data_IF_856359126010
#
_entry.id   IF_856359126010
#
_cell.length_a   1.000
_cell.length_b   1.000
_cell.length_c   1.000
_cell.angle_alpha   90.00
_cell.angle_beta   90.00
_cell.angle_gamma   90.00
#
_symmetry.space_group_name_H-M   'P 1'
#
loop_
_entity.id
_entity.type
_entity.pdbx_description
1 polymer ?
#
# COMPACT_ATOMS: atom_id res chain seq x y z
N UNK A 1 13.26 6.23 -8.34
CA UNK A 1 13.96 7.73 -8.61
C UNK A 1 15.47 7.07 -8.71
N UNK A 2 16.19 7.32 -9.74
CA UNK A 2 17.66 6.27 -9.50
C UNK A 2 18.32 7.47 -8.75
N UNK A 3 19.05 6.79 -7.87
CA UNK A 3 19.85 7.67 -6.95
C UNK A 3 21.18 7.08 -7.36
N UNK A 4 22.43 7.84 -7.75
CA UNK A 4 23.93 7.15 -7.79
C UNK A 4 24.27 6.04 -6.83
N UNK A 5 23.98 5.93 -5.76
CA UNK A 5 24.67 5.19 -4.72
C UNK A 5 23.39 4.57 -4.39
N UNK A 6 23.50 3.01 -4.48
CA UNK A 6 22.20 2.20 -4.13
C UNK A 6 23.19 1.25 -2.88
N UNK A 7 22.64 0.92 -1.42
CA UNK A 7 23.49 0.31 -0.75
C UNK A 7 21.97 -0.56 -0.08
N UNK A 8 22.59 -1.90 -0.77
CA UNK A 8 21.57 -3.16 -0.13
C UNK A 8 22.51 -3.52 1.40
N UNK A 9 21.61 -3.50 2.02
CA UNK A 9 21.57 -3.12 3.43
C UNK A 9 20.94 -4.54 4.21
N UNK A 10 22.05 -5.75 4.55
CA UNK A 10 21.67 -6.91 4.61
C UNK A 10 22.18 -7.34 5.91
N UNK A 11 21.73 -8.55 6.62
CA UNK A 11 22.31 -9.23 7.62
C UNK A 11 22.89 -10.38 7.33
N UNK A 12 22.79 -11.05 6.24
CA UNK A 12 23.64 -12.06 5.23
C UNK A 12 24.80 -11.36 4.87
N UNK A 13 25.28 -11.85 5.34
CA UNK A 13 27.10 -12.22 4.80
C UNK A 13 27.38 -12.84 3.41
N UNK A 14 27.73 -11.24 2.46
CA UNK A 14 27.73 -11.80 0.87
C UNK A 14 28.90 -13.31 0.93
N UNK A 15 29.92 -12.89 1.41
CA UNK A 15 30.83 -13.82 2.11
C UNK A 15 30.63 -15.06 2.12
N UNK A 16 29.51 -15.70 2.93
CA UNK A 16 29.09 -16.82 3.52
C UNK A 16 27.96 -17.96 2.54
N UNK A 17 27.86 -16.58 1.12
CA UNK A 17 26.81 -16.93 0.15
C UNK A 17 26.97 -18.27 -0.64
N UNK A 18 26.40 -19.59 -0.23
CA UNK A 18 26.82 -20.41 -1.04
C UNK A 18 25.24 -20.55 -2.00
N UNK A 19 25.82 -20.90 -3.41
CA UNK A 19 24.61 -21.40 -4.20
C UNK A 19 24.61 -23.03 -4.40
N UNK A 20 23.26 -23.61 -4.28
CA UNK A 20 23.12 -25.04 -4.60
C UNK A 20 23.17 -25.65 -5.89
N UNK A 21 23.38 -26.53 -6.39
CA UNK A 21 23.46 -27.69 -7.39
C UNK A 21 21.90 -27.12 -7.87
N UNK A 22 21.01 -26.95 -6.94
CA UNK A 22 19.43 -26.74 -7.82
C UNK A 22 19.06 -25.04 -8.20
N UNK A 23 20.34 -24.20 -7.71
CA UNK A 23 20.13 -22.65 -8.36
C UNK A 23 20.04 -22.07 -6.78
N UNK A 24 19.27 -22.69 -5.78
CA UNK A 24 18.86 -21.97 -4.48
C UNK A 24 20.28 -21.29 -4.16
N UNK A 25 19.74 -20.43 -2.89
CA UNK A 25 20.95 -19.65 -2.49
C UNK A 25 20.70 -19.48 -0.98
N UNK A 26 21.90 -21.11 0.01
CA UNK A 26 21.84 -20.72 1.19
C UNK A 26 22.55 -19.49 1.83
N UNK A 27 22.47 -19.29 2.96
CA UNK A 27 23.26 -18.51 4.10
C UNK A 27 23.48 -18.86 5.22
N UNK A 28 24.65 -18.67 5.89
CA UNK A 28 24.43 -18.78 7.15
C UNK A 28 23.50 -17.77 7.95
N UNK A 29 22.58 -18.20 8.47
CA UNK A 29 21.02 -17.41 8.76
C UNK A 29 21.58 -17.52 10.50
N UNK A 30 22.17 -16.37 11.50
CA UNK A 30 22.06 -16.26 12.45
C UNK A 30 20.59 -15.62 12.70
N UNK A 31 20.01 -16.43 13.67
CA UNK A 31 18.62 -15.79 14.22
C UNK A 31 18.27 -14.45 15.15
N UNK A 32 17.94 -13.16 14.64
CA UNK A 32 17.62 -12.46 16.16
C UNK A 32 17.09 -12.60 16.95
N UNK A 33 17.53 -13.02 17.95
CA UNK A 33 17.33 -13.36 19.41
C UNK A 33 16.61 -12.24 20.15
N UNK A 34 17.19 -11.41 20.06
CA UNK A 34 17.96 -10.39 21.18
C UNK A 34 17.07 -8.38 20.16
N UNK A 35 16.91 -8.87 19.58
CA UNK A 35 15.99 -7.90 17.91
C UNK A 35 17.39 -6.86 18.04
N UNK A 36 18.63 -7.44 18.18
CA UNK A 36 19.27 -6.27 17.78
C UNK A 36 20.22 -6.42 16.09
N UNK A 37 19.58 -6.91 15.36
CA UNK A 37 19.74 -7.13 14.18
C UNK A 37 18.81 -6.05 13.56
N UNK A 38 17.11 -6.27 13.98
CA UNK A 38 15.88 -5.09 13.39
C UNK A 38 16.48 -4.03 14.23
N UNK A 39 16.97 -3.46 15.13
CA UNK A 39 17.59 -2.20 15.38
C UNK A 39 18.43 -1.63 14.56
N UNK A 40 19.56 -2.90 14.43
CA UNK A 40 20.40 -2.35 13.01
C UNK A 40 20.32 -2.44 11.92
N UNK A 41 19.04 -2.14 11.50
CA UNK A 41 18.62 -2.10 10.24
C UNK A 41 17.90 -0.61 10.28
N UNK A 42 16.88 -0.26 11.62
CA UNK A 42 16.36 0.88 11.63
C UNK A 42 17.00 2.18 12.15
N UNK A 43 17.98 1.62 12.18
CA UNK A 43 19.57 2.54 12.65
C UNK A 43 20.45 3.43 11.51
N UNK A 44 20.55 2.02 10.55
CA UNK A 44 20.89 2.54 8.89
C UNK A 44 20.29 3.55 8.43
N UNK A 45 18.80 3.64 8.67
CA UNK A 45 18.12 4.64 7.87
C UNK A 45 18.84 5.97 8.68
N UNK A 46 18.67 5.78 9.98
CA UNK A 46 19.11 7.41 10.61
C UNK A 46 20.45 7.34 10.68
N UNK A 47 21.29 6.70 10.21
CA UNK A 47 23.13 6.83 10.06
C UNK A 47 22.97 7.42 8.75
N UNK A 48 22.38 6.69 7.50
CA UNK A 48 22.48 7.50 6.17
C UNK A 48 21.80 8.30 6.13
N UNK A 49 20.84 9.17 6.93
CA UNK A 49 19.96 10.26 6.82
C UNK A 49 20.97 11.50 7.07
N UNK A 50 21.39 11.06 8.77
CA UNK A 50 22.47 11.78 9.38
C UNK A 50 23.54 12.43 8.24
N UNK A 51 24.18 11.32 7.78
CA UNK A 51 25.22 11.72 7.03
C UNK A 51 25.13 12.97 5.57
N UNK A 52 23.67 12.30 5.17
CA UNK A 52 23.09 13.42 3.85
C UNK A 52 22.25 14.44 4.38
N UNK A 53 22.11 14.75 5.34
CA UNK A 53 21.73 15.54 5.68
C UNK A 53 19.91 15.71 5.49
N UNK A 54 19.55 14.56 6.07
CA UNK A 54 17.47 14.55 5.51
C UNK A 54 17.24 14.75 6.86
N UNK A 55 16.75 15.25 7.00
CA UNK A 55 15.66 15.33 8.18
C UNK A 55 14.13 14.61 8.24
N UNK A 56 13.85 14.34 7.00
CA UNK A 56 12.36 13.96 6.62
C UNK A 56 12.17 13.31 5.58
N UNK A 57 11.64 12.36 5.53
CA UNK A 57 11.28 11.21 4.32
C UNK A 57 9.83 11.27 3.86
N UNK A 58 9.40 11.34 2.63
CA UNK A 58 7.96 11.21 2.35
C UNK A 58 7.57 9.73 1.97
N UNK A 59 6.58 9.72 2.05
CA UNK A 59 5.84 8.27 2.11
C UNK A 59 5.50 8.05 0.31
N UNK A 60 5.68 7.15 0.05
CA UNK A 60 5.34 7.11 -1.46
C UNK A 60 4.91 5.21 -1.59
N UNK A 61 4.34 4.99 -2.36
CA UNK A 61 3.48 3.35 -2.64
C UNK A 61 2.75 3.06 -1.71
N UNK A 62 2.21 3.57 -0.78
CA UNK A 62 1.71 3.25 0.32
C UNK A 62 0.67 1.66 0.13
N UNK A 63 1.23 0.85 0.60
CA UNK A 63 0.23 -0.42 0.81
C UNK A 63 -0.03 -0.18 2.40
N UNK A 64 -1.49 -0.60 2.65
CA UNK A 64 -1.84 -0.71 3.68
C UNK A 64 -2.23 -2.44 3.85
N UNK A 65 -1.57 -3.02 4.11
CA UNK A 65 -2.17 -4.82 4.39
C UNK A 65 -2.82 -4.83 5.73
N UNK A 66 -4.29 -5.29 6.35
CA UNK A 66 -4.56 -5.81 6.61
C UNK A 66 -4.67 -7.29 6.78
N UNK A 67 -4.25 -8.14 7.45
CA UNK A 67 -4.49 -9.27 7.49
C UNK A 67 -6.01 -10.16 7.60
N UNK A 68 -6.16 -9.03 8.47
CA UNK A 68 -7.57 -9.44 9.17
C UNK A 68 -8.44 -9.56 7.90
N UNK A 69 -9.02 -10.96 7.47
CA UNK A 69 -9.81 -11.25 5.83
C UNK A 69 -10.96 -10.60 6.17
N UNK A 70 -11.59 -9.51 6.83
CA UNK A 70 -12.54 -9.38 6.96
C UNK A 70 -13.01 -8.08 7.17
N UNK A 71 -12.65 -6.87 6.44
CA UNK A 71 -12.83 -5.13 6.27
C UNK A 71 -13.96 -4.95 6.34
N UNK A 72 -14.86 -4.55 7.33
CA UNK A 72 -15.76 -3.98 7.71
C UNK A 72 -15.27 -2.24 8.08
N UNK A 73 -15.12 -2.04 6.63
CA UNK A 73 -14.94 -0.35 6.78
C UNK A 73 -13.20 -0.48 7.26
N UNK A 74 -12.42 0.63 6.77
CA UNK A 74 -10.82 1.09 7.15
C UNK A 74 -10.61 0.44 8.61
N UNK A 75 -9.41 -0.06 8.18
CA UNK A 75 -9.23 -0.62 9.51
C UNK A 75 -8.92 0.45 10.53
N UNK A 76 -9.49 -0.28 11.72
CA UNK A 76 -9.85 0.13 13.27
C UNK A 76 -8.58 -0.38 13.79
N UNK A 77 -7.72 0.82 13.67
CA UNK A 77 -6.73 0.71 14.51
C UNK A 77 -6.58 0.92 15.72
N UNK A 78 -6.36 -0.12 16.86
CA UNK A 78 -5.72 -0.08 18.38
C UNK A 78 -5.50 1.55 18.44
N UNK A 79 -6.09 1.73 19.07
CA UNK A 79 -5.85 3.35 19.91
C UNK A 79 -4.00 3.28 20.60
N UNK A 80 -3.33 2.28 20.29
CA UNK A 80 -1.99 2.81 20.62
C UNK A 80 -0.87 2.44 19.25
N UNK A 81 -1.54 1.29 18.75
CA UNK A 81 -0.52 1.11 16.97
C UNK A 81 0.06 2.37 16.38
N UNK A 82 1.14 2.26 16.29
CA UNK A 82 2.45 2.71 15.36
C UNK A 82 1.53 3.94 14.60
N UNK A 83 0.66 3.04 13.61
CA UNK A 83 -0.09 3.82 12.33
C UNK A 83 -0.81 4.77 12.86
N UNK A 84 -1.46 4.52 13.97
CA UNK A 84 -2.46 5.33 14.61
C UNK A 84 -1.62 6.74 15.14
N UNK A 85 -0.54 6.17 15.70
CA UNK A 85 -0.05 7.31 16.44
C UNK A 85 0.72 8.61 14.92
N UNK A 86 1.04 8.00 13.96
CA UNK A 86 1.56 8.80 12.79
C UNK A 86 0.55 9.44 12.30
N UNK A 87 -0.07 9.01 11.75
CA UNK A 87 -1.25 9.15 10.70
C UNK A 87 -2.97 9.31 11.11
N UNK A 88 -3.28 9.21 12.79
CA UNK A 88 -4.77 9.19 12.76
C UNK A 88 -5.83 7.39 13.25
N UNK A 89 -6.33 7.68 14.00
CA UNK A 89 -6.77 6.04 13.98
C UNK A 89 -7.32 6.14 12.81
N UNK A 90 -7.96 6.63 11.97
CA UNK A 90 -8.52 5.98 10.66
C UNK A 90 -6.91 6.51 9.39
N UNK A 91 -6.10 6.61 9.77
CA UNK A 91 -4.99 6.44 8.65
C UNK A 91 -5.44 7.84 7.62
N UNK A 92 -5.88 8.79 8.46
CA UNK A 92 -6.35 10.22 8.10
C UNK A 92 -5.21 11.14 7.19
N UNK A 93 -3.88 10.76 8.32
CA UNK A 93 -2.81 11.41 7.24
C UNK A 93 -1.06 10.60 6.50
N UNK A 94 -1.83 9.28 6.19
CA UNK A 94 -1.61 8.39 5.29
C UNK A 94 -1.88 8.42 3.87
N UNK A 95 -1.25 9.37 3.33
CA UNK A 95 -1.31 9.35 1.89
C UNK A 95 -0.01 9.55 1.14
N UNK A 96 -0.29 9.34 -0.35
CA UNK A 96 1.42 9.43 -1.02
C UNK A 96 1.66 10.95 -0.81
N UNK A 97 2.76 11.31 -0.87
CA UNK A 97 3.37 12.87 0.20
C UNK A 97 2.97 13.05 1.01
N UNK A 98 2.62 12.42 2.29
CA UNK A 98 2.86 12.49 3.24
C UNK A 98 4.13 12.39 3.78
N UNK A 99 4.90 13.72 4.95
CA UNK A 99 5.85 13.81 5.50
C UNK A 99 6.05 13.02 6.84
N UNK A 100 7.01 12.54 6.83
CA UNK A 100 7.60 12.15 8.54
C UNK A 100 9.06 12.42 8.84
N UNK A 101 9.11 12.54 10.12
CA UNK A 101 10.67 12.38 10.65
C UNK A 101 11.57 11.49 10.61
N UNK A 102 13.17 11.31 10.75
CA UNK A 102 13.39 10.11 11.05
C UNK A 102 13.28 9.44 11.92
N UNK A 103 12.75 10.00 13.14
CA UNK A 103 12.12 8.65 14.15
C UNK A 103 10.70 8.22 13.80
N UNK A 104 9.79 9.04 13.20
CA UNK A 104 8.86 8.19 12.38
C UNK A 104 9.46 7.46 10.77
N UNK A 105 10.12 7.60 10.22
CA UNK A 105 10.70 6.64 9.62
C UNK A 105 11.31 5.50 9.90
N UNK A 106 11.87 5.35 10.77
CA UNK A 106 12.25 4.50 11.77
C UNK A 106 11.08 3.45 12.28
N UNK A 107 10.18 4.03 12.41
CA UNK A 107 8.92 3.43 13.21
C UNK A 107 8.07 2.56 12.08
N UNK A 108 8.53 3.07 10.61
CA UNK A 108 7.40 2.19 9.61
C UNK A 108 8.46 1.35 9.04
N UNK A 109 9.87 1.68 8.83
CA UNK A 109 10.54 0.60 8.48
C UNK A 109 11.06 -0.90 9.59
N UNK A 110 10.28 -0.02 10.77
CA UNK A 110 10.42 -1.38 11.64
C UNK A 110 9.21 -1.80 11.34
N UNK A 111 8.19 -2.00 11.22
CA UNK A 111 6.40 -2.06 11.09
C UNK A 111 6.97 -3.11 9.49
N UNK A 112 7.44 -2.74 8.79
CA UNK A 112 7.87 -3.30 6.70
C UNK A 112 8.42 -4.54 7.57
N UNK A 113 10.12 -4.28 8.29
CA UNK A 113 10.88 -4.88 8.74
C UNK A 113 9.97 -6.56 9.38
N UNK A 114 9.00 -6.02 10.19
CA UNK A 114 7.90 -7.15 11.06
C UNK A 114 7.35 -7.95 10.08
N UNK A 115 6.46 -7.01 9.44
CA UNK A 115 5.50 -7.97 8.33
C UNK A 115 6.33 -8.89 7.15
N UNK A 116 7.34 -8.58 7.25
CA UNK A 116 8.16 -9.38 6.21
C UNK A 116 8.82 -10.64 6.95
N UNK A 117 8.95 -10.72 8.23
CA UNK A 117 9.87 -11.75 8.61
C UNK A 117 8.93 -12.82 8.70
N UNK A 118 9.55 -14.00 8.62
CA UNK A 118 9.33 -15.31 8.84
C UNK A 118 8.47 -16.29 10.10
N UNK A 119 8.98 -15.13 10.88
CA UNK A 119 8.26 -15.45 12.42
C UNK A 119 6.98 -14.39 12.11
N UNK A 120 5.85 -14.38 11.29
CA UNK A 120 4.64 -13.29 11.66
C UNK A 120 4.30 -13.14 12.75
N UNK A 121 4.04 -12.18 13.37
CA UNK A 121 3.61 -11.91 14.70
C UNK A 121 2.29 -12.26 14.02
N UNK A 122 0.98 -12.68 15.01
CA UNK A 122 -0.30 -13.14 14.30
C UNK A 122 -0.76 -12.42 14.03
N UNK A 123 -1.96 -12.77 12.63
CA UNK A 123 -3.08 -12.28 11.66
C UNK A 123 -3.20 -10.66 12.15
N UNK A 124 -3.10 -10.53 13.30
CA UNK A 124 -4.35 -9.41 13.70
C UNK A 124 -4.15 -7.66 13.79
N UNK A 125 -2.54 -7.62 13.36
CA UNK A 125 -2.27 -6.54 13.35
C UNK A 125 -2.32 -5.73 11.78
N UNK A 126 -2.64 -5.15 11.06
CA UNK A 126 -2.17 -4.90 10.02
C UNK A 126 -0.78 -3.98 9.81
N UNK A 127 -0.51 -3.76 9.06
CA UNK A 127 1.01 -3.70 8.73
C UNK A 127 1.07 -2.94 7.46
N UNK A 128 2.06 -1.50 7.22
CA UNK A 128 2.21 -0.80 5.68
C UNK A 128 3.17 -1.18 5.39
N UNK A 129 3.42 -0.82 4.00
CA UNK A 129 4.56 -1.06 3.49
C UNK A 129 4.67 0.09 2.42
N UNK A 130 5.49 0.99 2.45
CA UNK A 130 5.88 2.13 1.19
C UNK A 130 7.00 2.36 1.34
N UNK A 131 7.35 2.87 0.00
CA UNK A 131 8.94 3.41 -0.11
C UNK A 131 8.93 4.75 0.39
N UNK A 132 10.25 4.86 0.85
CA UNK A 132 10.49 6.75 1.67
C UNK A 132 11.53 7.10 0.97
N UNK A 133 11.15 8.55 0.75
CA UNK A 133 12.26 9.81 -0.02
C UNK A 133 12.25 10.49 0.29
N UNK A 134 13.51 11.33 0.07
CA UNK A 134 13.83 12.41 0.72
C UNK A 134 14.18 12.66 -1.12
N UNK A 135 13.41 13.57 -1.75
CA UNK A 135 13.70 13.81 -3.35
C UNK A 135 14.86 14.26 -3.43
N UNK A 136 15.27 13.47 -4.57
CA UNK A 136 17.04 13.74 -5.10
C UNK A 136 17.98 13.45 -4.15
N UNK A 137 17.67 12.96 -3.05
CA UNK A 137 18.69 13.08 -1.74
C UNK A 137 18.64 11.67 -1.27
N UNK A 138 17.39 11.08 -1.19
CA UNK A 138 17.54 9.70 -0.29
C UNK A 138 16.37 8.56 -0.43
N UNK A 139 16.46 7.52 -0.71
CA UNK A 139 15.28 6.97 -0.29
C UNK A 139 15.69 5.80 0.19
N UNK A 140 14.63 4.69 1.14
CA UNK A 140 14.30 3.91 1.56
C UNK A 140 13.86 2.70 1.20
N UNK A 141 13.98 1.48 0.51
CA UNK A 141 12.86 0.61 0.38
C UNK A 141 13.00 -0.52 1.13
N UNK A 142 12.30 -1.07 1.44
CA UNK A 142 11.84 -2.95 2.11
C UNK A 142 11.83 -3.60 1.31
N UNK A 143 11.98 -4.43 1.28
CA UNK A 143 11.67 -6.07 0.74
C UNK A 143 11.93 -7.20 1.26
N UNK A 144 11.15 -8.20 0.59
CA UNK A 144 11.28 -9.57 1.26
C UNK A 144 12.33 -10.27 1.85
N UNK A 145 12.35 -11.11 2.81
CA UNK A 145 13.63 -11.98 3.62
C UNK A 145 14.46 -10.61 4.36
N UNK A 146 13.90 -9.29 4.96
CA UNK A 146 14.83 -8.29 5.95
C UNK A 146 15.42 -7.67 4.75
N UNK A 147 15.37 -7.93 3.45
CA UNK A 147 16.16 -6.94 2.72
C UNK A 147 15.46 -5.21 2.88
N UNK A 148 16.59 -4.52 3.23
CA UNK A 148 16.60 -2.84 3.18
C UNK A 148 17.61 -2.62 1.84
N UNK A 149 17.31 -1.48 1.22
CA UNK A 149 17.91 -0.93 0.03
C UNK A 149 17.84 0.70 0.40
N UNK A 150 18.78 1.37 0.88
CA UNK A 150 19.66 3.05 1.13
C UNK A 150 19.84 3.22 0.18
N UNK A 151 19.37 4.10 -0.89
CA UNK A 151 19.80 5.20 -1.64
C UNK A 151 20.34 6.64 -1.43
N UNK A 152 21.28 7.02 -2.12
CA UNK A 152 22.35 7.59 -1.23
C UNK A 152 22.37 8.89 -3.27
N UNK A 153 22.47 10.03 -3.17
CA UNK A 153 22.88 11.47 -3.88
C UNK A 153 24.19 11.62 -3.92
N UNK A 154 24.84 10.74 -3.06
CA UNK A 154 26.78 11.02 -2.46
C UNK A 154 27.26 9.52 -1.76
N UNK A 155 28.47 9.46 -2.18
CA UNK A 155 28.97 8.09 -1.49
C UNK A 155 28.42 8.73 -0.22
N UNK A 156 28.37 7.93 1.06
CA UNK A 156 28.17 7.86 2.36
C UNK A 156 29.03 7.04 3.40
N UNK A 157 30.36 7.19 3.13
CA UNK A 157 31.37 6.37 3.58
C UNK A 157 31.26 6.00 5.10
N UNK A 158 31.10 6.94 5.92
CA UNK A 158 30.92 7.33 7.80
C UNK A 158 29.57 5.95 7.97
N UNK A 159 28.30 6.28 7.05
CA UNK A 159 27.25 5.18 7.08
C UNK A 159 27.28 4.11 7.03
N UNK A 160 28.12 3.80 5.99
CA UNK A 160 28.77 2.11 5.32
C UNK A 160 29.21 1.45 6.43
N UNK A 161 30.55 2.73 6.99
CA UNK A 161 31.01 2.09 8.01
C UNK A 161 30.67 1.31 9.60
N UNK A 162 29.80 2.66 9.88
CA UNK A 162 28.83 2.43 10.97
C UNK A 162 27.40 1.38 11.53
N UNK A 163 27.18 1.23 9.44
CA UNK A 163 26.13 0.26 9.42
C UNK A 163 26.76 -1.47 9.54
N UNK A 164 28.19 -1.09 8.73
CA UNK A 164 29.09 -2.25 8.66
C UNK A 164 29.22 -2.66 10.40
N UNK A 165 29.97 -1.80 11.43
CA UNK A 165 30.16 -1.85 12.65
C UNK A 165 29.40 -2.34 13.34
N UNK A 166 28.08 -2.25 13.41
CA UNK A 166 26.40 -2.67 13.68
C UNK A 166 26.06 -4.26 13.53
N UNK A 167 26.98 -4.69 12.73
CA UNK A 167 26.77 -6.54 11.94
C UNK A 167 25.81 -6.58 10.85
N UNK A 168 25.65 -5.57 10.46
CA UNK A 168 24.80 -5.87 8.84
C UNK A 168 25.77 -5.53 7.61
N UNK A 169 25.51 -6.08 6.45
CA UNK A 169 26.61 -5.99 5.20
C UNK A 169 26.29 -4.97 4.00
N UNK A 170 26.57 -3.54 4.20
CA UNK A 170 26.44 -2.79 3.39
C UNK A 170 27.04 -2.78 1.81
N UNK A 171 25.85 -3.83 0.91
CA UNK A 171 26.69 -3.73 -0.25
C UNK A 171 26.31 -2.62 -1.37
N UNK A 172 27.06 -2.17 -2.36
CA UNK A 172 26.76 -1.54 -3.14
C UNK A 172 26.04 -1.96 -4.64
N UNK A 173 25.29 -1.65 -4.88
CA UNK A 173 24.34 -2.47 -6.22
C UNK A 173 23.71 -1.16 -6.93
N UNK A 174 23.67 -1.65 -8.11
CA UNK A 174 23.57 -0.81 -9.14
C UNK A 174 21.71 -0.20 -9.01
N UNK A 175 20.66 -0.75 -8.58
CA UNK A 175 19.24 -0.33 -8.50
C UNK A 175 18.71 -1.35 -6.90
N UNK A 176 17.83 -0.29 -6.70
CA UNK A 176 16.69 -1.11 -5.64
C UNK A 176 15.86 -1.73 -7.10
N UNK A 177 15.88 -2.97 -6.52
CA UNK A 177 14.37 -3.91 -7.12
C UNK A 177 13.31 -3.30 -7.07
N UNK A 178 12.80 -2.59 -6.20
CA UNK A 178 11.66 -1.87 -5.82
C UNK A 178 11.85 -0.15 -6.32
N UNK A 179 12.43 0.25 -6.95
CA UNK A 179 12.41 1.27 -8.16
C UNK A 179 11.38 1.67 -8.37
N UNK A 180 10.59 2.75 -8.59
CA UNK A 180 9.52 2.52 -9.91
C UNK A 180 10.03 2.56 -11.29
N UNK A 181 11.11 2.88 -11.27
CA UNK A 181 11.52 3.18 -12.90
C UNK A 181 12.52 1.56 -13.21
N UNK A 182 12.20 0.59 -12.30
CA UNK A 182 13.21 -0.31 -12.80
C UNK A 182 12.39 -1.45 -14.06
N UNK A 183 13.22 -1.93 -15.38
CA UNK A 183 12.24 -2.63 -15.46
C UNK A 183 10.85 -3.66 -15.78
N UNK A 184 10.94 -4.16 -14.28
CA UNK A 184 9.83 -4.72 -13.20
C UNK A 184 8.80 -3.88 -12.52
N UNK A 185 9.60 -2.45 -12.69
CA UNK A 185 8.16 -1.90 -11.78
C UNK A 185 6.82 -1.50 -12.84
N UNK A 186 5.55 -1.59 -12.12
CA UNK A 186 4.32 -1.81 -12.16
C UNK A 186 3.98 -0.01 -12.43
N UNK A 187 4.88 0.78 -11.64
CA UNK A 187 4.45 2.13 -11.51
C UNK A 187 4.59 2.92 -12.28
N UNK A 188 3.52 3.05 -13.01
CA UNK A 188 3.33 4.53 -14.40
C UNK A 188 2.67 5.83 -13.16
N UNK A 189 3.39 6.74 -13.93
CA UNK A 189 2.88 8.16 -13.27
C UNK A 189 1.86 8.70 -14.85
N UNK A 190 0.56 7.80 -14.05
CA UNK A 190 -0.18 8.10 -15.23
C UNK A 190 -0.43 9.47 -15.48
N UNK A 191 -1.17 9.95 -16.43
CA UNK A 191 -1.86 10.94 -16.90
C UNK A 191 -3.31 11.11 -16.10
N UNK A 192 -3.67 11.32 -14.73
CA UNK A 192 -4.57 10.89 -14.63
C UNK A 192 -5.18 12.47 -14.48
N UNK A 193 -6.44 12.86 -15.12
CA UNK A 193 -7.09 14.21 -14.60
C UNK A 193 -7.20 14.41 -13.12
N UNK A 194 -7.12 15.85 -12.71
CA UNK A 194 -7.46 16.21 -11.09
C UNK A 194 -9.40 15.55 -11.58
N UNK A 195 -9.04 16.11 -9.43
CA UNK A 195 -10.89 15.55 -9.27
C UNK A 195 -10.71 17.13 -8.91
N UNK A 196 -11.66 17.76 -10.01
CA UNK A 196 -12.14 19.14 -9.98
C UNK A 196 -13.73 19.17 -10.21
N UNK A 197 -13.91 20.36 -10.45
CA UNK A 197 -15.70 20.57 -10.83
C UNK A 197 -15.75 19.83 -12.20
N UNK A 198 -14.86 19.77 -13.65
CA UNK A 198 -14.96 18.61 -14.60
C UNK A 198 -15.57 17.32 -14.21
N UNK A 199 -14.32 16.97 -13.44
CA UNK A 199 -15.11 15.68 -12.76
C UNK A 199 -15.98 15.50 -12.03
N UNK A 200 -16.58 16.54 -11.06
CA UNK A 200 -17.61 15.93 -10.49
C UNK A 200 -19.25 16.39 -11.16
N UNK A 201 -18.52 17.18 -12.44
CA UNK A 201 -20.33 17.11 -13.72
C UNK A 201 -20.18 15.97 -14.90
N UNK A 202 -18.99 15.19 -14.87
CA UNK A 202 -18.67 13.77 -15.14
C UNK A 202 -19.85 12.56 -14.44
N UNK A 203 -19.20 12.52 -13.37
CA UNK A 203 -20.19 11.70 -12.35
C UNK A 203 -21.46 12.42 -12.11
N UNK A 204 -21.72 13.61 -12.03
CA UNK A 204 -23.14 13.94 -12.14
C UNK A 204 -24.56 13.63 -12.95
N UNK A 205 -23.51 13.37 -14.59
CA UNK A 205 -23.69 12.93 -15.66
C UNK A 205 -23.89 11.34 -15.64
N UNK A 206 -22.92 10.45 -14.87
CA UNK A 206 -23.20 9.12 -14.96
C UNK A 206 -24.52 8.71 -13.82
N UNK A 207 -24.24 9.62 -12.78
CA UNK A 207 -25.67 9.59 -11.96
C UNK A 207 -26.95 9.36 -11.96
N UNK A 208 -27.13 10.20 -12.83
CA UNK A 208 -28.42 10.61 -13.72
C UNK A 208 -28.91 9.33 -15.00
N UNK A 209 -27.78 8.94 -15.50
CA UNK A 209 -28.11 7.58 -16.28
C UNK A 209 -28.25 6.61 -15.68
N UNK A 210 -27.43 6.33 -14.56
CA UNK A 210 -27.40 4.99 -14.05
C UNK A 210 -28.37 5.17 -12.36
N UNK A 211 -28.61 6.23 -11.99
CA UNK A 211 -29.43 6.31 -10.66
C UNK A 211 -28.63 6.24 -9.27
N UNK A 212 -27.33 5.87 -9.62
CA UNK A 212 -26.35 5.96 -8.47
C UNK A 212 -24.91 5.60 -9.19
N UNK A 213 -23.15 5.69 -8.77
CA UNK A 213 -22.38 5.09 -9.00
C UNK A 213 -21.47 4.47 -8.00
N UNK A 214 -20.75 4.13 -7.75
CA UNK A 214 -19.98 3.67 -6.95
C UNK A 214 -18.67 4.79 -7.13
N UNK A 215 -18.04 5.50 -6.19
CA UNK A 215 -16.38 5.70 -5.95
C UNK A 215 -15.48 4.71 -5.20
N UNK A 216 -14.46 4.43 -5.92
CA UNK A 216 -13.39 3.64 -5.27
C UNK A 216 -12.22 4.75 -5.15
N UNK A 217 -11.48 5.11 -3.95
CA UNK A 217 -10.86 6.06 -3.83
C UNK A 217 -9.43 5.12 -2.92
N UNK A 218 -8.34 5.62 -3.53
CA UNK A 218 -6.89 4.48 -3.31
C UNK A 218 -6.13 5.54 -2.57
N UNK A 219 -5.73 5.71 -0.85
CA UNK A 219 -4.92 5.90 -0.91
C UNK A 219 -4.10 5.30 0.56
N UNK A 220 -3.19 4.38 0.23
CA UNK A 220 -3.08 3.29 0.93
C UNK A 220 -3.94 1.97 1.18
N UNK A 221 -5.18 2.30 1.91
CA UNK A 221 -6.40 1.96 1.95
C UNK A 221 -7.75 2.23 0.68
N UNK A 222 -7.77 1.36 0.64
CA UNK A 222 -9.28 1.57 -0.04
C UNK A 222 -10.78 2.05 0.53
N UNK A 223 -11.32 2.94 0.18
CA UNK A 223 -12.66 3.42 0.47
C UNK A 223 -13.21 3.54 -0.61
N UNK A 224 -14.74 2.99 -0.09
CA UNK A 224 -16.02 3.06 -0.92
C UNK A 224 -17.29 4.10 -0.48
N UNK A 225 -17.30 5.25 -1.56
CA UNK A 225 -18.48 5.54 -1.67
C UNK A 225 -19.67 5.71 -2.37
N UNK A 226 -20.86 5.83 -1.98
CA UNK A 226 -21.77 5.42 -3.10
C UNK A 226 -22.66 6.98 -2.99
N UNK A 227 -22.22 7.72 -4.57
CA UNK A 227 -22.63 9.24 -5.06
C UNK A 227 -23.87 8.48 -5.53
N UNK A 228 -25.31 9.94 -5.39
CA UNK A 228 -26.42 9.23 -5.75
C UNK A 228 -27.09 10.79 -5.91
N UNK A 229 -28.32 11.53 -6.83
CA UNK A 229 -28.63 12.36 -6.79
C UNK A 229 -29.15 13.74 -5.97
N UNK A 230 -28.74 14.39 -5.87
CA UNK A 230 -28.81 15.02 -4.68
C UNK A 230 -28.14 14.35 -3.61
N UNK A 231 -27.10 13.61 -3.44
CA UNK A 231 -26.85 13.14 -2.43
C UNK A 231 -25.04 13.97 -2.12
N UNK A 232 -24.84 14.04 -0.61
CA UNK A 232 -23.27 14.84 -0.52
C UNK A 232 -21.94 14.38 -1.21
N UNK A 233 -21.21 15.24 -1.72
CA UNK A 233 -20.19 14.63 -2.49
C UNK A 233 -18.99 14.70 -1.60
N UNK A 234 -18.19 13.02 -1.37
CA UNK A 234 -17.32 12.61 -0.88
C UNK A 234 -16.35 13.37 -0.65
N UNK A 235 -15.75 13.32 0.39
CA UNK A 235 -14.60 14.04 0.41
C UNK A 235 -13.04 13.24 0.58
N UNK A 236 -12.68 13.80 -0.29
CA UNK A 236 -10.95 12.25 -0.32
C UNK A 236 -9.73 13.04 -0.09
N UNK A 237 -9.17 11.93 0.75
CA UNK A 237 -7.91 12.30 0.88
C UNK A 237 -6.70 12.93 -0.18
N UNK A 238 -6.39 13.19 0.39
CA UNK A 238 -4.74 14.33 -0.20
C UNK A 238 -4.23 13.15 -1.64
N UNK A 239 -4.04 13.94 -2.66
CA UNK A 239 -3.32 13.16 -3.60
C UNK A 239 -4.09 11.10 -3.86
N UNK A 240 -5.71 11.36 -3.71
CA UNK A 240 -6.35 9.72 -3.98
C UNK A 240 -6.00 9.79 -5.01
N UNK A 241 -5.52 8.55 -5.61
CA UNK A 241 -6.46 8.13 -6.84
C UNK A 241 -8.42 7.39 -6.75
N UNK A 242 -8.87 8.22 -7.53
CA UNK A 242 -10.28 7.77 -7.32
C UNK A 242 -11.02 6.86 -8.99
N UNK A 243 -11.62 6.60 -8.44
CA UNK A 243 -12.11 5.15 -9.47
C UNK A 243 -13.62 5.27 -9.41
N UNK A 244 -14.70 5.29 -10.71
CA UNK A 244 -15.57 5.66 -10.70
C UNK A 244 -16.15 4.39 -11.04
N UNK A 245 -17.12 3.25 -10.59
CA UNK A 245 -18.06 2.04 -11.11
C UNK A 245 -19.20 1.81 -11.36
N UNK A 246 -19.91 1.23 -12.18
CA UNK A 246 -21.28 0.93 -11.90
C UNK A 246 -21.72 0.84 -10.45
N UNK A 247 -22.87 1.58 -10.06
CA UNK A 247 -23.34 1.30 -8.98
C UNK A 247 -23.75 -0.32 -8.44
N UNK A 248 -24.14 -0.27 -7.33
CA UNK A 248 -24.39 -2.18 -7.09
C UNK A 248 -25.63 -2.66 -7.77
N UNK A 249 -26.01 -3.60 -8.03
CA UNK A 249 -27.02 -4.39 -8.46
C UNK A 249 -27.81 -5.32 -7.26
N UNK A 250 -29.35 -4.99 -7.40
CA UNK A 250 -30.03 -5.08 -6.57
C UNK A 250 -30.40 -6.63 -6.10
N UNK A 251 -29.59 -7.98 -6.80
CA UNK A 251 -29.44 -8.64 -7.12
C UNK A 251 -28.07 -9.87 -6.74
N UNK A 252 -28.16 -9.63 -5.17
CA UNK A 252 -26.73 -9.83 -4.58
C UNK A 252 -26.26 -11.59 -4.53
N UNK A 253 -27.59 -12.10 -4.57
CA UNK A 253 -27.19 -13.21 -4.80
C UNK A 253 -26.76 -13.72 -6.07
N UNK A 254 -27.41 -13.25 -7.41
CA UNK A 254 -26.22 -13.54 -8.55
C UNK A 254 -25.64 -12.85 -8.62
N UNK A 255 -24.94 -11.89 -7.64
CA UNK A 255 -23.50 -11.22 -7.62
C UNK A 255 -22.51 -12.32 -7.29
N UNK A 256 -22.78 -12.54 -6.02
CA UNK A 256 -22.33 -13.65 -4.90
C UNK A 256 -21.85 -14.81 -5.77
N UNK A 257 -22.93 -15.48 -6.29
CA UNK A 257 -22.53 -16.58 -6.95
C UNK A 257 -21.73 -16.26 -8.35
N UNK A 258 -21.57 -15.12 -8.98
CA UNK A 258 -20.90 -15.03 -10.27
C UNK A 258 -19.26 -15.08 -9.54
N UNK A 259 -18.76 -14.92 -8.12
CA UNK A 259 -17.60 -14.62 -7.47
C UNK A 259 -17.36 -15.96 -7.63
N UNK A 260 -18.39 -16.88 -7.01
CA UNK A 260 -17.96 -18.14 -6.51
C UNK A 260 -18.25 -19.26 -7.47
N UNK A 261 -18.75 -19.22 -8.67
CA UNK A 261 -18.39 -19.89 -9.58
C UNK A 261 -17.31 -20.17 -10.84
N UNK A 262 -16.98 -18.58 -11.02
CA UNK A 262 -15.57 -18.40 -11.68
C UNK A 262 -14.54 -18.96 -11.10
N UNK A 263 -14.38 -19.03 -10.42
CA UNK A 263 -12.89 -19.64 -9.19
C UNK A 263 -13.10 -20.76 -8.49
N UNK A 264 -12.23 -21.80 -8.46
CA UNK A 264 -12.09 -22.86 -8.10
C UNK A 264 -11.22 -22.34 -6.58
N UNK A 265 -10.90 -21.35 -6.34
CA UNK A 265 -10.45 -20.43 -5.32
C UNK A 265 -11.21 -18.95 -4.91
N UNK A 266 -11.88 -18.58 -5.32
CA UNK A 266 -12.52 -17.40 -5.25
C UNK A 266 -12.16 -16.18 -4.01
N UNK A 267 -10.92 -15.77 -4.57
CA UNK A 267 -10.09 -14.58 -4.44
C UNK A 267 -10.70 -13.14 -4.95
N UNK A 268 -11.90 -12.69 -4.30
CA UNK A 268 -12.79 -11.33 -4.73
C UNK A 268 -12.84 -10.78 -3.49
N UNK A 269 -13.21 -9.03 -3.63
CA UNK A 269 -13.74 -8.41 -3.31
C UNK A 269 -15.34 -8.08 -3.86
N UNK A 270 -16.10 -8.20 -2.46
CA UNK A 270 -17.61 -7.68 -2.82
C UNK A 270 -17.85 -6.29 -1.96
N UNK A 271 -17.74 -5.44 -2.59
CA UNK A 271 -18.53 -4.42 -2.22
C UNK A 271 -19.97 -4.39 -2.21
N UNK A 272 -20.94 -3.68 -1.09
CA UNK A 272 -21.99 -4.03 -0.75
C UNK A 272 -22.93 -2.94 0.17
N UNK A 273 -24.33 -2.83 -0.25
CA UNK A 273 -25.21 -1.89 0.37
C UNK A 273 -26.07 -2.31 1.50
N UNK A 274 -25.65 -1.94 2.54
CA UNK A 274 -26.69 -2.01 3.33
C UNK A 274 -27.89 -1.73 3.63
N UNK A 275 -29.13 -1.78 3.86
CA UNK A 275 -30.85 -1.18 3.98
C UNK A 275 -30.57 0.13 4.77
N UNK A 276 -29.69 0.14 5.37
CA UNK A 276 -29.13 1.61 6.14
C UNK A 276 -28.51 2.62 4.88
N UNK A 277 -28.31 2.11 3.71
CA UNK A 277 -27.56 3.23 2.97
C UNK A 277 -25.94 3.03 3.36
N UNK A 278 -25.55 2.00 4.19
CA UNK A 278 -24.07 2.23 4.44
C UNK A 278 -23.40 1.49 3.04
N UNK A 279 -22.32 2.28 2.58
CA UNK A 279 -21.41 0.73 1.78
C UNK A 279 -20.44 0.54 2.44
N UNK A 280 -20.15 -1.40 2.54
CA UNK A 280 -19.64 -1.91 3.36
C UNK A 280 -18.41 -2.68 2.05
N UNK A 281 -17.31 -3.80 2.51
CA UNK A 281 -16.81 -4.48 1.58
C UNK A 281 -16.49 -5.69 2.01
N UNK A 282 -16.10 -6.66 1.50
CA UNK A 282 -15.90 -8.27 2.22
C UNK A 282 -14.98 -9.09 1.03
N UNK A 283 -14.06 -9.18 1.63
CA UNK A 283 -13.36 -10.20 0.83
C UNK A 283 -13.92 -11.64 0.82
N UNK A 284 -14.10 -12.51 -0.05
CA UNK A 284 -14.45 -13.44 -0.62
C UNK A 284 -12.99 -14.14 -0.57
N UNK A 285 -12.90 -15.48 -0.40
CA UNK A 285 -12.26 -16.71 0.00
C UNK A 285 -12.55 -17.67 0.34
N UNK A 286 -11.85 -18.73 0.42
CA UNK A 286 -12.00 -20.06 0.57
C UNK A 286 -12.42 -20.55 2.36
N UNK A 287 -11.94 -19.26 3.29
CA UNK A 287 -12.41 -19.14 4.69
C UNK A 287 -13.38 -18.45 5.29
N UNK A 288 -13.56 -17.00 3.98
CA UNK A 288 -15.06 -16.47 4.47
C UNK A 288 -16.39 -16.84 3.57
N UNK A 289 -16.43 -18.07 2.72
CA UNK A 289 -17.28 -18.61 2.06
C UNK A 289 -18.45 -19.16 3.25
N UNK A 290 -17.64 -19.78 4.19
CA UNK A 290 -18.50 -20.09 5.41
C UNK A 290 -18.99 -18.94 6.23
N UNK A 291 -20.24 -18.97 5.83
CA UNK A 291 -20.95 -17.48 6.63
C UNK A 291 -21.37 -16.47 6.31
N UNK A 292 -20.61 -16.30 4.79
CA UNK A 292 -21.03 -15.32 3.87
C UNK A 292 -22.42 -14.21 4.01
N UNK A 293 -23.29 -15.90 3.66
CA UNK A 293 -25.16 -15.36 3.86
C UNK A 293 -25.16 -14.87 4.96
N UNK A 294 -24.86 -14.56 6.21
CA UNK A 294 -24.79 -14.37 7.45
C UNK A 294 -24.52 -12.84 7.44
N UNK A 295 -23.41 -12.53 6.73
CA UNK A 295 -22.89 -11.22 6.99
C UNK A 295 -23.11 -10.56 5.71
N UNK A 296 -23.86 -10.87 4.47
CA UNK A 296 -24.77 -10.12 3.60
C UNK A 296 -25.94 -10.17 4.12
N UNK A 297 -26.44 -10.58 5.57
CA UNK A 297 -28.01 -10.17 5.60
C UNK A 297 -28.71 -8.86 5.72
N UNK A 298 -29.55 -8.58 5.05
CA UNK A 298 -29.97 -7.40 4.75
C UNK A 298 -29.30 -6.18 4.05
N UNK A 299 -27.85 -7.04 3.39
CA UNK A 299 -27.64 -6.63 1.92
C UNK A 299 -28.90 -5.65 1.08
N UNK A 300 -28.83 -4.88 -0.04
CA UNK A 300 -29.83 -4.56 -1.01
C UNK A 300 -29.25 -4.55 -1.90
N UNK A 301 -27.61 -4.43 -2.20
CA UNK A 301 -27.06 -4.60 -3.48
C UNK A 301 -25.67 -4.77 -3.13
N UNK A 302 -25.06 -5.32 -4.65
CA UNK A 302 -23.90 -5.83 -4.60
C UNK A 302 -23.13 -5.61 -5.69
N UNK A 303 -21.73 -5.71 -5.80
CA UNK A 303 -21.04 -5.32 -6.63
C UNK A 303 -19.35 -5.89 -6.69
N UNK A 304 -19.10 -6.74 -6.94
CA UNK A 304 -18.07 -7.66 -7.64
C UNK A 304 -16.81 -7.21 -7.96
N UNK A 305 -15.91 -6.67 -7.16
CA UNK A 305 -15.03 -6.28 -7.53
C UNK A 305 -13.87 -6.92 -8.76
N UNK A 306 -14.09 -6.07 -9.78
CA UNK A 306 -12.82 -7.08 -11.07
C UNK A 306 -11.83 -7.65 -10.17
N UNK A 307 -10.88 -8.55 -9.97
CA UNK A 307 -9.97 -9.51 -9.90
C UNK A 307 -8.53 -9.05 -10.46
N UNK A 308 -8.93 -8.74 -11.77
CA UNK A 308 -7.76 -8.13 -13.15
C UNK A 308 -8.00 -7.05 -13.35
N UNK A 309 -7.09 -6.26 -13.70
CA UNK A 309 -6.88 -4.69 -14.93
C UNK A 309 -8.05 -5.38 -15.90
N UNK A 310 -7.99 -6.23 -16.80
CA UNK A 310 -8.10 -6.57 -17.69
C UNK A 310 -9.91 -6.79 -17.81
N UNK A 311 -10.36 -7.36 -16.67
CA UNK A 311 -11.99 -7.23 -16.04
C UNK A 311 -12.10 -5.91 -15.46
N UNK A 312 -11.34 -5.12 -14.86
CA UNK A 312 -11.22 -3.71 -14.35
C UNK A 312 -11.63 -2.94 -15.72
N UNK A 313 -10.81 -2.56 -17.01
CA UNK A 313 -10.92 -2.04 -17.91
C UNK A 313 -12.49 -1.56 -18.31
N UNK A 314 -13.18 -2.61 -18.78
CA UNK A 314 -14.32 -2.70 -19.41
C UNK A 314 -15.50 -2.34 -18.51
N UNK A 315 -15.43 -2.20 -16.85
CA UNK A 315 -15.96 -1.57 -16.12
C UNK A 315 -15.90 -0.56 -15.71
N UNK A 316 -14.54 0.06 -15.73
CA UNK A 316 -14.32 1.45 -15.30
C UNK A 316 -14.91 2.71 -15.70
N UNK A 317 -15.51 3.99 -15.21
CA UNK A 317 -16.35 4.48 -15.81
C UNK A 317 -16.04 5.99 -16.26
N UNK A 318 -14.70 6.11 -15.38
CA UNK A 318 -14.08 7.34 -14.81
C UNK A 318 -13.13 6.69 -14.18
N UNK A 319 -11.54 8.15 -14.16
CA UNK A 319 -10.65 7.62 -13.28
C UNK A 319 -9.97 8.96 -13.13
N UNK A 320 -10.06 9.63 -11.64
CA UNK A 320 -9.15 11.11 -11.40
C UNK A 320 -8.22 10.98 -10.32
N UNK A 321 -7.49 12.30 -9.91
CA UNK A 321 -6.47 11.84 -8.98
C UNK A 321 -6.62 13.58 -8.09
N UNK A 322 -6.83 13.25 -6.95
CA UNK A 322 -6.80 14.40 -5.72
C UNK A 322 -5.66 15.21 -6.05
N UNK A 323 -6.14 16.96 -6.62
CA UNK A 323 -4.62 17.65 -6.85
C UNK A 323 -3.93 17.83 -5.79
N UNK A 324 -2.91 18.16 -5.21
CA UNK A 324 -2.63 18.86 -4.31
C UNK A 324 -3.22 20.50 -4.03
N UNK A 325 -2.76 21.30 -3.03
CA UNK A 325 -3.35 22.60 -2.91
C UNK A 325 -3.01 23.52 -3.82
N UNK A 326 -1.98 23.66 -4.73
CA UNK A 326 -2.13 23.96 -5.78
C UNK A 326 -2.41 24.03 -7.18
N UNK A 327 -3.56 22.90 -7.33
CA UNK A 327 -4.13 22.22 -8.32
C UNK A 327 -3.64 21.30 -9.15
N UNK A 328 -2.22 20.92 -8.46
CA UNK A 328 -1.36 20.30 -9.45
C UNK A 328 -1.85 18.79 -8.78
N UNK A 329 -1.82 17.63 -10.02
CA UNK A 329 -1.73 16.23 -9.60
C UNK A 329 -0.14 15.87 -9.53
N UNK A 330 -0.15 14.82 -8.21
CA UNK A 330 1.22 14.73 -7.80
C UNK A 330 1.51 13.25 -7.52
N UNK A 331 0.38 12.23 -8.11
CA UNK A 331 0.02 10.87 -7.25
C UNK A 331 0.82 9.76 -8.20
N UNK A 332 1.63 8.94 -7.55
CA UNK A 332 2.09 7.92 -8.49
C UNK A 332 1.52 6.49 -8.19
N UNK A 333 1.18 6.03 -9.48
CA UNK A 333 -0.23 5.44 -9.62
C UNK A 333 0.52 3.32 -9.59
N UNK A 334 0.91 2.87 -8.92
CA UNK A 334 0.90 1.35 -9.38
C UNK A 334 -0.39 0.89 -9.88
N UNK A 335 0.04 0.39 -11.01
CA UNK A 335 -1.11 -0.73 -11.69
C UNK A 335 -0.98 -1.71 -10.86
N UNK A 336 -2.62 -1.72 -10.23
CA UNK A 336 -2.01 -3.41 -9.97
C UNK A 336 -2.20 -4.69 -10.60
#
# INVERSE_FOLDING_TARGET
>A
MQLPFTYKVTKYDPATRTVNPDGTVDWDEQADTDGSTEEAYVDAVSTFARELGVERLTLRDIEVVDTRRHIEDAPDLTAGSVLARLFGPRLEGCYDGATVDIAGARLLVREALRAESLDRPAPEVPYLWCRLEAEGRMFVHTGHDLYMYIGASEPCPQAVEAVAASGLFPVLVDESPYDPTSADATGEQADVPPVDDAFWATVEVLVREHGGVLVQEHAGSSRWHRVVAGGPRPVFRPRAVVEVWPDVSADVVTVLKGIVDEDDDPQRDLVYLTAGGAVRTVRIDEDSLPGIEGRLAGAVGGFAVPGTVDEALPMLLHRAACPDADGVVRVRVNRF
#
